data_IF_300849768337
#
_entry.id   IF_300849768337
#
_cell.length_a   1.000
_cell.length_b   1.000
_cell.length_c   1.000
_cell.angle_alpha   90.00
_cell.angle_beta   90.00
_cell.angle_gamma   90.00
#
_symmetry.space_group_name_H-M   'P 1'
#
loop_
_entity.id
_entity.type
_entity.pdbx_description
1 polymer ?
#
# COMPACT_ATOMS: atom_id res chain seq x y z
N UNK A 1 -10.33 -22.51 -4.02
CA UNK A 1 -9.88 -21.11 -5.15
C UNK A 1 -10.38 -19.47 -4.45
N UNK A 2 -11.85 -19.45 -3.99
CA UNK A 2 -12.03 -18.37 -3.31
C UNK A 2 -11.71 -17.55 -2.59
N UNK A 3 -11.04 -18.75 -0.85
CA UNK A 3 -10.67 -18.78 -0.38
C UNK A 3 -8.99 -17.79 -0.35
N UNK A 4 -8.48 -18.90 -1.66
CA UNK A 4 -6.97 -18.41 -1.65
C UNK A 4 -6.82 -16.47 -2.46
N UNK A 5 -7.70 -16.96 -3.12
CA UNK A 5 -8.21 -15.31 -4.08
C UNK A 5 -8.34 -14.58 -3.10
N UNK A 6 -9.47 -14.19 -1.86
CA UNK A 6 -9.38 -13.43 -1.04
C UNK A 6 -8.28 -13.66 -0.05
N UNK A 7 -7.15 -14.66 0.47
CA UNK A 7 -6.21 -14.35 1.24
C UNK A 7 -4.90 -13.33 0.20
N UNK A 8 -5.07 -13.40 -0.76
CA UNK A 8 -4.29 -12.95 -2.15
C UNK A 8 -4.48 -11.43 -1.69
N UNK A 9 -5.91 -10.70 -1.69
CA UNK A 9 -6.41 -9.68 -1.88
C UNK A 9 -5.94 -9.42 0.27
N UNK A 10 -6.35 -10.07 0.58
CA UNK A 10 -5.58 -9.70 2.10
C UNK A 10 -3.96 -9.45 2.39
N UNK A 11 -3.27 -10.50 1.86
CA UNK A 11 -1.80 -10.21 1.86
C UNK A 11 -1.55 -9.09 1.29
N UNK A 12 -1.95 -8.64 -0.17
CA UNK A 12 -1.36 -7.42 -0.72
C UNK A 12 -2.00 -6.06 -0.47
N UNK A 13 -3.21 -5.94 0.20
CA UNK A 13 -3.54 -4.64 1.31
C UNK A 13 -2.80 -4.62 2.79
N UNK A 14 -2.44 -5.64 3.43
CA UNK A 14 -2.08 -5.90 4.06
C UNK A 14 -0.38 -5.89 4.57
N UNK A 15 0.00 -6.35 2.87
CA UNK A 15 1.75 -6.71 3.32
C UNK A 15 1.96 -7.66 4.06
N UNK A 16 1.11 -8.45 4.02
CA UNK A 16 1.87 -9.68 4.41
C UNK A 16 1.67 -10.86 3.66
N UNK A 17 2.30 -12.21 3.77
CA UNK A 17 2.52 -13.53 2.97
C UNK A 17 1.92 -14.19 3.95
N UNK A 18 2.01 -14.39 5.39
CA UNK A 18 0.43 -14.88 6.22
C UNK A 18 -0.35 -14.59 6.46
N UNK A 19 -2.01 -14.20 6.28
CA UNK A 19 -3.03 -14.19 6.47
C UNK A 19 -3.91 -14.86 7.24
N UNK A 20 -4.80 -14.29 8.13
CA UNK A 20 -5.65 -15.07 8.78
C UNK A 20 -7.16 -14.19 8.74
N UNK A 21 -7.80 -14.93 8.35
CA UNK A 21 -9.26 -14.37 8.49
C UNK A 21 -10.52 -15.82 8.92
N UNK A 22 -11.56 -15.13 9.23
CA UNK A 22 -12.32 -15.80 9.02
C UNK A 22 -13.02 -16.78 7.90
N UNK A 23 -13.59 -17.57 8.18
CA UNK A 23 -14.46 -18.58 7.21
C UNK A 23 -15.65 -18.69 8.19
N UNK A 24 -16.77 -18.77 7.22
CA UNK A 24 -17.75 -19.19 7.95
C UNK A 24 -17.90 -20.74 7.13
N UNK A 25 -18.54 -21.31 7.97
CA UNK A 25 -18.75 -23.03 7.99
C UNK A 25 -20.23 -23.44 8.56
N UNK A 26 -20.82 -24.01 7.08
CA UNK A 26 -22.41 -24.59 7.63
C UNK A 26 -21.94 -25.91 8.07
N UNK A 27 -22.54 -26.14 9.45
CA UNK A 27 -22.49 -27.44 10.28
C UNK A 27 -23.08 -28.57 9.84
N UNK A 28 -23.95 -28.34 8.65
CA UNK A 28 -24.97 -29.26 8.44
C UNK A 28 -24.72 -30.43 7.19
N UNK A 29 -23.18 -30.53 7.68
CA UNK A 29 -22.56 -31.63 6.40
C UNK A 29 -22.42 -33.44 7.15
N UNK A 30 -23.13 -33.60 8.31
CA UNK A 30 -23.17 -34.77 8.47
C UNK A 30 -24.31 -34.79 9.79
N UNK A 31 -25.23 -34.43 9.31
CA UNK A 31 -26.76 -34.62 9.50
C UNK A 31 -27.40 -35.80 8.71
N UNK A 32 -27.52 -36.67 9.03
CA UNK A 32 -28.47 -37.57 8.30
C UNK A 32 -29.71 -37.09 7.83
N UNK A 33 -30.47 -37.94 7.07
CA UNK A 33 -31.89 -37.28 6.58
C UNK A 33 -33.20 -37.11 7.67
N UNK A 34 -32.74 -35.83 8.15
CA UNK A 34 -33.99 -34.74 8.49
C UNK A 34 -33.33 -33.80 9.34
N UNK A 35 -31.82 -33.48 9.09
CA UNK A 35 -31.19 -31.81 9.59
C UNK A 35 -31.70 -31.13 9.08
N UNK A 36 -32.43 -31.09 7.31
CA UNK A 36 -33.00 -30.15 6.64
C UNK A 36 -34.33 -29.57 7.36
N UNK A 37 -34.90 -30.15 8.61
CA UNK A 37 -35.98 -29.77 9.91
C UNK A 37 -35.81 -29.28 10.44
N UNK A 38 -33.99 -28.97 10.93
CA UNK A 38 -33.78 -28.04 12.13
C UNK A 38 -33.89 -26.65 11.98
N UNK A 39 -34.80 -25.94 12.52
CA UNK A 39 -35.11 -25.00 12.58
C UNK A 39 -33.51 -24.29 14.13
N UNK A 40 -32.74 -23.61 13.63
CA UNK A 40 -31.55 -23.03 14.12
C UNK A 40 -30.20 -22.89 13.97
N UNK A 41 -29.65 -21.76 14.50
CA UNK A 41 -28.28 -21.34 13.31
C UNK A 41 -26.83 -22.38 13.82
N UNK A 42 -26.88 -23.52 12.56
CA UNK A 42 -25.94 -23.94 12.43
C UNK A 42 -24.54 -23.26 11.61
N UNK A 43 -24.21 -22.34 11.71
CA UNK A 43 -23.42 -21.21 11.21
C UNK A 43 -22.45 -21.21 12.25
N UNK A 44 -20.87 -21.81 11.90
CA UNK A 44 -19.83 -21.53 13.02
C UNK A 44 -18.79 -20.41 12.25
N UNK A 45 -17.73 -20.37 12.96
CA UNK A 45 -16.74 -19.36 11.82
C UNK A 45 -15.45 -19.62 12.75
N UNK A 46 -14.97 -20.18 11.70
CA UNK A 46 -13.49 -20.04 12.12
C UNK A 46 -11.97 -19.38 11.52
N UNK A 47 -11.08 -19.48 12.29
CA UNK A 47 -10.01 -19.10 11.88
C UNK A 47 -9.33 -19.87 10.44
N UNK A 48 -8.95 -19.24 9.26
CA UNK A 48 -8.06 -19.72 7.78
C UNK A 48 -7.26 -19.03 8.06
N UNK A 49 -5.72 -19.84 8.55
CA UNK A 49 -4.78 -19.27 8.25
C UNK A 49 -4.06 -19.97 6.28
N UNK A 50 -3.53 -19.10 5.55
CA UNK A 50 -3.35 -18.74 4.63
C UNK A 50 -1.93 -18.42 4.13
N UNK A 51 -0.88 -19.10 3.44
CA UNK A 51 0.22 -18.46 2.95
C UNK A 51 -0.16 -18.12 1.25
N UNK A 52 0.69 -16.85 0.77
CA UNK A 52 0.42 -15.84 -0.24
C UNK A 52 1.72 -15.31 -0.73
N UNK A 53 2.97 -15.65 -0.18
CA UNK A 53 3.71 -15.59 -0.42
C UNK A 53 4.47 -16.08 -1.98
N UNK A 54 5.76 -16.47 -1.89
CA UNK A 54 6.43 -17.06 -3.27
C UNK A 54 6.13 -18.65 -3.52
N UNK A 55 5.25 -19.31 -2.78
CA UNK A 55 5.03 -20.85 -3.18
C UNK A 55 4.20 -20.81 -4.38
N UNK A 56 4.00 -21.68 -5.32
CA UNK A 56 3.53 -21.66 -6.76
C UNK A 56 1.62 -22.40 -6.92
N UNK A 57 1.41 -21.04 -7.54
CA UNK A 57 -0.17 -21.05 -7.46
C UNK A 57 -1.09 -22.46 -7.33
N UNK A 58 -0.54 -23.62 -7.90
CA UNK A 58 -1.10 -24.55 -7.54
C UNK A 58 -0.73 -25.46 -6.57
N UNK A 59 0.29 -25.25 -6.05
CA UNK A 59 0.53 -25.66 -4.51
C UNK A 59 -0.34 -25.00 -3.14
N UNK A 60 -0.30 -23.28 -3.87
CA UNK A 60 -1.19 -22.68 -2.71
C UNK A 60 -2.73 -23.30 -2.68
N UNK A 61 -2.73 -23.51 -4.33
CA UNK A 61 -4.76 -24.17 -4.15
C UNK A 61 -4.52 -25.24 -3.20
N UNK A 62 -4.28 -26.83 -3.33
CA UNK A 62 -3.26 -27.35 -2.89
C UNK A 62 -4.15 -27.01 -1.32
N UNK A 63 -2.75 -26.78 -0.74
CA UNK A 63 -2.47 -26.54 0.51
C UNK A 63 -3.51 -25.28 1.69
N UNK A 64 -4.20 -24.63 0.48
CA UNK A 64 -5.53 -23.85 1.12
C UNK A 64 -6.33 -24.97 0.90
N UNK A 65 -6.83 -25.85 0.14
CA UNK A 65 -7.90 -26.17 -0.21
C UNK A 65 -7.80 -27.65 0.97
N UNK A 66 -6.19 -28.60 1.33
CA UNK A 66 -5.83 -29.07 2.48
C UNK A 66 -6.12 -28.62 3.60
N UNK A 67 -5.93 -27.49 3.98
CA UNK A 67 -6.32 -26.78 5.23
C UNK A 67 -7.69 -25.83 5.62
N UNK A 68 -8.54 -26.38 4.26
CA UNK A 68 -10.33 -26.18 4.70
C UNK A 68 -10.81 -27.21 4.78
N UNK A 69 -10.21 -28.65 4.44
CA UNK A 69 -10.66 -29.95 4.68
C UNK A 69 -10.04 -30.16 6.09
N UNK A 70 -9.31 -29.92 6.37
CA UNK A 70 -8.70 -30.08 8.28
C UNK A 70 -9.86 -29.13 9.15
N UNK A 71 -10.33 -28.06 8.59
CA UNK A 71 -10.89 -27.18 9.59
C UNK A 71 -12.48 -27.67 9.87
N UNK A 72 -12.79 -28.46 8.66
CA UNK A 72 -14.23 -28.93 8.61
C UNK A 72 -14.09 -30.50 9.91
N UNK A 73 -13.18 -30.51 9.66
CA UNK A 73 -12.82 -31.76 11.11
C UNK A 73 -13.10 -31.05 12.12
N UNK A 74 -12.92 -30.01 12.26
CA UNK A 74 -13.47 -28.83 13.98
C UNK A 74 -14.47 -28.00 13.61
N UNK A 75 -15.54 -28.28 12.68
CA UNK A 75 -16.58 -27.44 12.21
C UNK A 75 -17.79 -27.13 13.74
N UNK A 76 -17.22 -27.71 14.68
CA UNK A 76 -18.40 -28.13 15.93
C UNK A 76 -17.32 -26.88 16.98
N UNK A 77 -16.38 -26.42 16.43
CA UNK A 77 -15.37 -25.76 17.57
C UNK A 77 -15.89 -23.94 17.96
N UNK A 78 -15.81 -24.02 18.86
CA UNK A 78 -16.12 -22.54 19.40
C UNK A 78 -15.17 -21.35 19.18
N UNK A 79 -15.80 -20.23 18.34
CA UNK A 79 -14.45 -19.73 18.50
C UNK A 79 -13.53 -19.06 19.52
N UNK A 80 -14.35 -19.21 20.59
CA UNK A 80 -13.67 -18.89 21.76
C UNK A 80 -12.46 -19.91 22.42
N UNK A 81 -12.49 -20.81 22.12
CA UNK A 81 -11.70 -21.99 22.15
C UNK A 81 -10.71 -22.10 20.63
N UNK A 82 -10.97 -21.84 20.03
CA UNK A 82 -9.94 -21.24 18.72
C UNK A 82 -9.29 -19.91 19.39
N UNK A 83 -9.75 -19.13 20.06
CA UNK A 83 -9.09 -18.13 20.74
C UNK A 83 -8.52 -18.16 22.00
N UNK A 84 -8.79 -19.20 22.62
CA UNK A 84 -7.91 -19.66 24.22
C UNK A 84 -6.56 -20.33 23.61
N UNK A 85 -7.03 -21.24 22.31
CA UNK A 85 -5.54 -22.19 21.77
C UNK A 85 -4.88 -21.36 20.97
N UNK A 86 -4.96 -19.60 20.96
CA UNK A 86 -3.95 -19.54 19.26
C UNK A 86 -2.90 -19.16 20.13
N UNK A 87 -2.88 -18.22 21.58
CA UNK A 87 -1.84 -17.75 22.03
C UNK A 87 -1.63 -16.15 21.72
N UNK A 88 -2.66 -15.87 21.01
CA UNK A 88 -3.28 -14.28 21.06
C UNK A 88 -3.40 -13.79 22.37
N UNK A 89 -3.17 -12.39 22.64
CA UNK A 89 -2.87 -11.80 23.99
C UNK A 89 -4.75 -11.74 23.36
N UNK A 90 -5.76 -11.99 24.66
CA UNK A 90 -7.17 -10.77 24.93
C UNK A 90 -6.93 -9.23 25.07
N UNK A 91 -7.39 -8.76 24.69
CA UNK A 91 -8.92 -8.50 23.73
C UNK A 91 -8.13 -8.68 22.10
N UNK A 92 -7.50 -9.50 21.61
CA UNK A 92 -7.02 -8.70 20.24
C UNK A 92 -7.45 -9.86 19.72
N UNK A 93 -8.28 -9.22 18.59
CA UNK A 93 -9.32 -10.36 17.83
C UNK A 93 -8.48 -11.39 17.07
N UNK A 94 -8.55 -12.91 16.69
CA UNK A 94 -7.90 -13.58 15.68
C UNK A 94 -7.70 -13.24 14.38
N UNK A 95 -9.38 -12.50 13.79
CA UNK A 95 -9.18 -11.37 12.62
C UNK A 95 -10.33 -10.54 12.96
N UNK A 96 -9.77 -9.72 11.97
CA UNK A 96 -10.86 -8.79 11.62
C UNK A 96 -11.42 -8.59 10.08
N UNK A 97 -11.33 -9.67 9.33
CA UNK A 97 -11.97 -10.17 7.75
C UNK A 97 -12.39 -11.07 7.91
N UNK A 98 -13.64 -11.85 7.39
CA UNK A 98 -14.40 -12.64 7.14
C UNK A 98 -14.76 -12.82 5.52
N UNK A 99 -14.67 -13.97 5.54
CA UNK A 99 -15.63 -14.64 3.97
C UNK A 99 -16.54 -15.67 4.23
N UNK A 100 -17.67 -15.38 3.54
CA UNK A 100 -19.04 -15.90 3.79
C UNK A 100 -19.04 -16.35 1.90
N UNK A 101 -18.52 -17.67 2.06
CA UNK A 101 -19.04 -18.34 0.67
C UNK A 101 -20.32 -19.51 0.77
N UNK A 102 -21.25 -18.58 -0.09
CA UNK A 102 -22.98 -19.39 0.16
C UNK A 102 -22.82 -20.21 -1.53
N UNK A 103 -23.20 -21.60 -1.84
CA UNK A 103 -23.36 -22.26 -2.58
C UNK A 103 -25.37 -22.08 -2.47
N UNK A 104 -25.84 -21.48 -3.59
CA UNK A 104 -27.20 -21.39 -3.91
C UNK A 104 -27.47 -21.83 -5.56
N UNK A 105 -27.05 -23.07 -5.36
CA UNK A 105 -27.47 -23.72 -6.72
C UNK A 105 -28.75 -23.99 -7.03
N UNK A 106 -29.05 -23.30 -7.91
CA UNK A 106 -30.24 -23.41 -8.94
C UNK A 106 -31.51 -23.59 -8.80
N UNK A 107 -31.45 -23.82 -7.16
CA UNK A 107 -33.19 -23.94 -7.10
C UNK A 107 -34.04 -22.30 -6.99
N UNK A 108 -34.15 -22.32 -8.18
CA UNK A 108 -35.20 -21.10 -7.93
C UNK A 108 -36.37 -21.27 -6.61
N UNK A 109 -36.52 -20.90 -5.76
CA UNK A 109 -37.83 -21.00 -5.05
C UNK A 109 -39.12 -21.52 -5.41
N UNK A 110 -39.42 -23.31 -4.66
CA UNK A 110 -39.71 -23.72 -5.54
C UNK A 110 -41.13 -22.85 -5.98
N UNK A 111 -41.87 -22.96 -7.09
CA UNK A 111 -43.34 -22.47 -7.78
C UNK A 111 -43.99 -21.88 -6.44
N UNK A 112 -44.26 -23.13 -5.55
CA UNK A 112 -44.89 -22.93 -4.22
C UNK A 112 -44.24 -22.26 -3.23
N UNK A 113 -42.87 -22.02 -3.17
CA UNK A 113 -42.48 -21.14 -2.13
C UNK A 113 -42.38 -19.37 -2.90
N UNK A 114 -42.11 -19.14 -4.43
CA UNK A 114 -42.53 -18.06 -5.20
C UNK A 114 -43.85 -17.66 -4.76
N UNK A 115 -44.93 -18.68 -4.50
CA UNK A 115 -46.70 -18.48 -4.45
C UNK A 115 -46.58 -18.01 -2.68
N UNK A 116 -46.07 -18.28 -1.95
CA UNK A 116 -46.00 -18.52 -0.32
C UNK A 116 -45.45 -16.77 -0.60
N UNK A 117 -44.70 -15.99 -1.29
CA UNK A 117 -44.27 -14.72 -1.17
C UNK A 117 -44.60 -14.13 -2.13
N UNK A 118 -46.02 -14.21 -2.86
CA UNK A 118 -46.88 -13.27 -3.38
C UNK A 118 -47.28 -12.50 -2.38
N UNK A 119 -47.22 -11.42 -3.39
CA UNK A 119 -47.23 -9.92 -2.03
C UNK A 119 -46.24 -9.58 -1.77
N UNK A 120 -45.29 -10.34 -0.91
CA UNK A 120 -44.06 -9.67 -0.12
C UNK A 120 -42.94 -9.29 -0.96
N UNK A 121 -43.02 -7.86 -0.90
CA UNK A 121 -41.50 -7.51 -1.55
C UNK A 121 -40.40 -7.06 -0.97
N UNK A 122 -39.44 -7.81 -1.22
CA UNK A 122 -37.97 -7.59 -0.20
C UNK A 122 -37.45 -5.70 -0.81
N UNK A 123 -37.59 -4.98 0.29
CA UNK A 123 -37.30 -3.65 0.26
C UNK A 123 -36.01 -3.17 0.43
N UNK A 124 -35.49 -3.90 0.88
CA UNK A 124 -33.61 -3.86 1.40
C UNK A 124 -33.19 -5.33 2.37
N UNK A 125 -32.45 -5.11 2.23
CA UNK A 125 -31.46 -6.38 3.04
C UNK A 125 -30.21 -6.03 3.79
N UNK A 126 -30.16 -5.73 4.95
CA UNK A 126 -29.11 -5.12 6.04
C UNK A 126 -28.41 -6.45 6.74
N UNK A 127 -26.86 -6.66 6.13
CA UNK A 127 -26.58 -7.33 7.15
C UNK A 127 -26.01 -6.57 8.13
N UNK A 128 -25.29 -7.25 9.52
CA UNK A 128 -25.15 -6.47 10.47
C UNK A 128 -23.94 -7.78 11.13
N UNK A 129 -22.90 -6.56 10.62
CA UNK A 129 -21.47 -8.00 11.13
C UNK A 129 -20.62 -7.05 12.10
N UNK A 130 -20.16 -8.22 12.73
CA UNK A 130 -19.09 -7.65 13.77
C UNK A 130 -17.96 -7.30 13.43
N UNK A 131 -17.54 -7.62 12.14
CA UNK A 131 -16.09 -7.39 11.47
C UNK A 131 -15.85 -6.53 10.97
N UNK A 132 -15.00 -5.47 10.95
CA UNK A 132 -14.67 -4.58 10.04
C UNK A 132 -14.97 -4.42 8.11
N UNK A 133 -14.73 -5.84 7.85
CA UNK A 133 -14.47 -6.54 6.31
C UNK A 133 -14.86 -7.90 6.61
N UNK A 134 -16.45 -8.06 6.01
CA UNK A 134 -16.73 -8.93 5.18
C UNK A 134 -16.98 -8.85 3.88
N UNK A 135 -16.59 -10.23 3.10
CA UNK A 135 -16.88 -10.52 1.68
C UNK A 135 -17.55 -12.01 1.80
N UNK A 136 -18.98 -11.67 0.81
CA UNK A 136 -19.60 -12.49 0.55
C UNK A 136 -19.56 -12.80 -0.62
N UNK A 137 -19.71 -14.26 -1.07
CA UNK A 137 -19.82 -14.88 -2.48
C UNK A 137 -20.78 -15.76 -2.44
N UNK A 138 -21.69 -15.83 -3.04
CA UNK A 138 -23.04 -16.36 -3.35
C UNK A 138 -22.47 -17.18 -5.28
N UNK A 139 -22.33 -18.44 -4.78
CA UNK A 139 -22.21 -19.10 -6.21
C UNK A 139 -23.77 -19.73 -6.55
N UNK A 140 -23.57 -19.05 -7.86
CA UNK A 140 -25.45 -19.03 -8.40
C UNK A 140 -25.16 -19.66 -9.67
N UNK A 141 -24.06 -21.38 -9.38
CA UNK A 141 -24.08 -21.96 -10.99
C UNK A 141 -23.46 -21.66 -11.89
N UNK A 142 -23.96 -20.31 -12.56
CA UNK A 142 -23.89 -19.86 -13.51
C UNK A 142 -22.62 -18.59 -13.43
N UNK A 143 -22.26 -18.61 -12.33
CA UNK A 143 -21.79 -16.98 -11.90
C UNK A 143 -21.38 -16.95 -10.57
N UNK A 144 -20.02 -15.88 -9.89
CA UNK A 144 -20.48 -15.43 -8.62
C UNK A 144 -21.25 -14.16 -8.46
N UNK A 145 -21.54 -13.75 -7.51
CA UNK A 145 -22.17 -12.38 -6.82
C UNK A 145 -21.14 -11.98 -5.96
N UNK A 146 -20.92 -10.89 -5.96
CA UNK A 146 -19.68 -10.26 -4.84
C UNK A 146 -20.08 -9.65 -3.90
N UNK A 147 -20.06 -9.32 -2.54
CA UNK A 147 -20.93 -8.50 -2.04
C UNK A 147 -20.20 -7.85 -0.84
N UNK A 148 -19.49 -7.12 -0.70
CA UNK A 148 -18.54 -6.52 0.30
C UNK A 148 -19.31 -5.59 1.46
N UNK A 149 -18.79 -5.95 2.63
CA UNK A 149 -19.25 -5.03 3.91
C UNK A 149 -18.30 -4.33 4.57
N UNK A 150 -18.02 -3.12 4.48
CA UNK A 150 -16.78 -2.88 4.77
C UNK A 150 -17.34 -1.21 5.03
N UNK A 151 -16.03 -0.59 5.63
CA UNK A 151 -15.95 1.30 6.00
C UNK A 151 -16.26 1.71 4.58
N UNK A 152 -16.66 3.08 4.40
CA UNK A 152 -17.23 3.93 3.43
C UNK A 152 -15.75 4.61 3.15
N UNK A 153 -15.01 4.72 3.37
CA UNK A 153 -13.62 5.18 3.50
C UNK A 153 -12.58 4.05 2.33
N UNK A 154 -13.03 2.82 2.66
CA UNK A 154 -12.61 1.65 1.70
C UNK A 154 -13.28 1.58 0.45
N UNK A 155 -14.69 1.28 0.58
CA UNK A 155 -15.37 1.55 -0.83
C UNK A 155 -15.41 -0.16 -1.26
N UNK A 156 -16.63 -0.39 -0.52
CA UNK A 156 -17.61 -1.72 -0.89
C UNK A 156 -17.30 -2.47 -2.36
N UNK A 157 -16.93 -1.22 -3.65
CA UNK A 157 -16.67 -1.79 -5.16
C UNK A 157 -15.38 -2.04 -5.22
N UNK A 158 -14.57 -1.28 -4.78
CA UNK A 158 -13.16 -1.67 -4.44
C UNK A 158 -12.31 -2.79 -4.20
N UNK A 159 -12.95 -3.38 -3.30
CA UNK A 159 -12.78 -4.76 -2.77
C UNK A 159 -13.26 -6.04 -3.33
N UNK A 160 -15.02 -5.76 -3.79
CA UNK A 160 -14.89 -6.44 -4.98
C UNK A 160 -14.34 -6.47 -6.38
N UNK A 161 -13.96 -5.60 -6.53
CA UNK A 161 -12.60 -5.15 -7.48
C UNK A 161 -11.54 -6.43 -7.38
N UNK A 162 -10.86 -5.85 -6.47
CA UNK A 162 -9.73 -6.32 -6.45
C UNK A 162 -10.41 -8.34 -6.00
N UNK A 163 -11.06 -8.66 -5.66
CA UNK A 163 -11.18 -9.88 -5.63
C UNK A 163 -11.53 -11.01 -6.75
N UNK A 164 -12.43 -9.93 -7.55
CA UNK A 164 -12.77 -10.26 -9.20
C UNK A 164 -11.28 -10.35 -9.68
N UNK A 165 -10.22 -9.12 -9.75
CA UNK A 165 -9.67 -9.72 -10.32
C UNK A 165 -8.26 -10.66 -9.97
N UNK A 166 -8.20 -10.43 -8.67
CA UNK A 166 -7.59 -11.86 -7.84
C UNK A 166 -8.12 -13.47 -7.91
N UNK A 167 -9.38 -13.62 -8.26
CA UNK A 167 -9.88 -14.67 -9.22
C UNK A 167 -9.56 -15.00 -10.37
N UNK A 168 -9.88 -13.86 -11.30
CA UNK A 168 -9.40 -13.92 -12.94
C UNK A 168 -7.61 -14.66 -13.32
N UNK A 169 -6.92 -13.55 -12.27
CA UNK A 169 -5.08 -13.98 -12.15
C UNK A 169 -4.82 -15.09 -11.74
N UNK A 170 -5.63 -15.74 -10.59
CA UNK A 170 -5.50 -17.18 -10.04
C UNK A 170 -5.88 -18.39 -11.02
N UNK A 171 -7.17 -17.96 -12.38
CA UNK A 171 -7.80 -18.70 -13.40
C UNK A 171 -6.60 -19.19 -14.35
N UNK A 172 -6.41 -17.72 -14.61
CA UNK A 172 -5.04 -17.57 -15.84
C UNK A 172 -4.09 -18.57 -15.57
N UNK A 173 -3.54 -17.98 -14.20
CA UNK A 173 -2.35 -18.92 -13.68
C UNK A 173 -2.17 -20.23 -13.67
N UNK A 174 -3.52 -20.80 -13.27
CA UNK A 174 -3.21 -21.87 -13.10
C UNK A 174 -3.25 -22.75 -14.57
N UNK A 175 -4.24 -22.26 -15.35
CA UNK A 175 -4.13 -22.86 -16.68
C UNK A 175 -2.67 -22.24 -17.72
N UNK A 176 -2.28 -21.55 -17.56
CA UNK A 176 -1.26 -20.99 -18.31
C UNK A 176 0.18 -21.21 -17.94
N UNK A 177 0.47 -21.16 -16.40
CA UNK A 177 1.65 -20.69 -15.51
C UNK A 177 1.25 -21.03 -14.22
N UNK A 178 0.92 -22.54 -13.98
CA UNK A 178 0.45 -22.90 -12.69
C UNK A 178 1.43 -23.13 -11.40
N UNK A 179 2.96 -22.89 -11.51
CA UNK A 179 4.07 -22.42 -10.97
C UNK A 179 4.57 -21.27 -10.98
N UNK A 180 3.77 -20.52 -11.33
CA UNK A 180 4.25 -19.12 -10.79
C UNK A 180 3.80 -18.57 -10.01
N UNK A 181 4.91 -17.87 -8.38
CA UNK A 181 4.50 -17.45 -7.62
C UNK A 181 3.32 -16.89 -7.41
N UNK A 182 2.60 -17.11 -5.95
CA UNK A 182 1.32 -16.83 -5.84
C UNK A 182 1.29 -14.82 -5.40
N UNK A 183 2.73 -14.60 -5.08
CA UNK A 183 3.10 -12.56 -4.51
C UNK A 183 3.22 -11.94 -6.19
N UNK A 184 3.62 -13.19 -7.42
CA UNK A 184 3.42 -11.93 -8.92
C UNK A 184 1.92 -11.79 -9.12
N UNK A 185 1.08 -12.02 -8.63
CA UNK A 185 -0.53 -12.23 -9.06
C UNK A 185 -0.89 -10.74 -8.56
N UNK A 186 -1.44 -9.78 -9.41
CA UNK A 186 -2.05 -8.67 -8.96
C UNK A 186 -3.50 -9.05 -9.02
N UNK A 187 -3.75 -7.90 -7.78
CA UNK A 187 -4.89 -7.97 -7.29
C UNK A 187 -5.58 -7.04 -7.73
N UNK A 188 -4.87 -5.61 -8.56
CA UNK A 188 -5.45 -4.62 -8.90
C UNK A 188 -6.28 -4.94 -10.17
N UNK A 189 -7.52 -3.71 -10.33
CA UNK A 189 -8.06 -3.53 -11.83
C UNK A 189 -7.30 -2.68 -12.43
N UNK A 190 -7.42 -2.71 -14.13
CA UNK A 190 -6.56 -2.45 -15.11
C UNK A 190 -6.82 -0.71 -14.81
N UNK A 191 -7.94 -0.20 -14.55
CA UNK A 191 -7.70 1.09 -14.44
C UNK A 191 -7.69 1.49 -13.05
N UNK A 192 -7.40 1.05 -11.44
CA UNK A 192 -7.35 1.64 -10.52
C UNK A 192 -5.57 1.33 -10.84
N UNK A 193 -4.83 0.38 -11.60
CA UNK A 193 -3.41 0.13 -11.80
C UNK A 193 -2.65 1.39 -12.92
N UNK A 194 -3.91 1.76 -13.90
CA UNK A 194 -3.23 2.63 -15.04
C UNK A 194 -2.86 3.92 -14.03
N UNK A 195 -4.15 4.55 -12.79
CA UNK A 195 -4.03 5.36 -12.18
C UNK A 195 -2.56 5.78 -11.43
N UNK A 196 -2.72 4.38 -10.71
CA UNK A 196 -1.75 4.57 -9.77
C UNK A 196 -0.31 4.91 -10.63
N UNK A 197 0.08 3.98 -11.62
CA UNK A 197 1.17 4.09 -12.22
C UNK A 197 1.43 5.24 -13.06
N UNK A 198 0.79 5.61 -13.97
CA UNK A 198 0.54 6.92 -14.77
C UNK A 198 0.09 8.26 -14.23
N UNK A 199 -1.15 7.86 -13.95
CA UNK A 199 -2.12 9.01 -13.51
C UNK A 199 -1.58 10.00 -12.51
N UNK A 200 -0.61 9.58 -11.23
CA UNK A 200 -0.37 10.00 -10.21
C UNK A 200 1.16 9.76 -10.08
N UNK A 201 1.65 9.04 -11.58
CA UNK A 201 3.11 9.61 -12.02
C UNK A 201 3.14 10.46 -12.67
N UNK A 202 2.46 11.72 -13.73
CA UNK A 202 2.29 12.27 -14.70
C UNK A 202 2.79 13.73 -14.05
N UNK A 203 3.92 13.71 -13.51
CA UNK A 203 5.09 14.76 -13.03
C UNK A 203 5.77 15.49 -14.28
N UNK A 204 5.73 15.17 -15.49
CA UNK A 204 6.57 15.43 -16.30
C UNK A 204 5.96 17.42 -16.63
N UNK A 205 6.80 17.92 -16.25
CA UNK A 205 6.84 19.23 -16.38
C UNK A 205 7.77 19.69 -17.47
N UNK A 206 7.72 20.93 -17.81
CA UNK A 206 8.68 21.72 -19.05
C UNK A 206 9.55 22.33 -17.97
N UNK A 207 10.41 22.24 -17.56
CA UNK A 207 11.70 23.27 -16.95
C UNK A 207 12.90 23.53 -17.86
N UNK A 208 13.49 24.85 -17.59
CA UNK A 208 14.95 24.62 -18.13
C UNK A 208 15.85 23.53 -17.89
N UNK A 209 16.23 22.94 -17.88
CA UNK A 209 17.16 21.67 -17.41
C UNK A 209 18.42 21.71 -17.82
N UNK A 210 18.76 22.86 -18.54
CA UNK A 210 20.11 23.48 -18.94
C UNK A 210 20.66 24.79 -18.04
N UNK A 211 19.56 25.34 -17.39
CA UNK A 211 20.23 25.89 -16.19
C UNK A 211 20.10 25.96 -14.86
N UNK A 212 21.49 26.23 -14.44
CA UNK A 212 21.77 26.09 -13.19
C UNK A 212 21.11 27.04 -12.14
N UNK A 213 21.34 26.41 -10.88
CA UNK A 213 20.89 27.37 -10.04
C UNK A 213 21.56 28.92 -9.85
N UNK A 214 22.88 28.77 -10.38
CA UNK A 214 23.57 29.93 -10.08
C UNK A 214 23.32 31.02 -11.24
N UNK A 215 23.05 30.11 -12.63
CA UNK A 215 22.68 30.68 -13.79
C UNK A 215 21.58 31.41 -13.65
N UNK A 216 20.71 30.74 -13.04
CA UNK A 216 18.72 31.84 -12.56
C UNK A 216 19.42 32.79 -11.96
N UNK A 217 20.30 33.01 -10.88
CA UNK A 217 20.34 33.44 -10.05
C UNK A 217 20.99 34.74 -10.91
N UNK A 218 21.84 34.80 -11.26
CA UNK A 218 22.88 35.71 -12.20
C UNK A 218 21.82 36.04 -13.28
N UNK A 219 20.70 35.51 -14.20
CA UNK A 219 19.20 36.15 -14.94
C UNK A 219 19.10 36.85 -14.00
N UNK A 220 18.90 36.85 -12.48
CA UNK A 220 17.87 37.49 -11.93
C UNK A 220 18.64 38.93 -11.21
N UNK A 221 19.87 38.73 -11.23
CA UNK A 221 20.89 39.79 -10.89
C UNK A 221 21.05 40.58 -12.09
N UNK A 222 20.80 40.44 -13.67
CA UNK A 222 20.55 40.92 -14.56
C UNK A 222 19.64 41.89 -14.74
N UNK A 223 18.35 41.43 -13.90
CA UNK A 223 16.79 41.84 -14.27
C UNK A 223 16.83 42.72 -13.39
N UNK A 224 16.77 42.94 -11.70
CA UNK A 224 16.76 43.81 -10.65
C UNK A 224 18.42 43.79 -9.86
N UNK A 225 19.00 44.28 -10.43
CA UNK A 225 20.13 44.43 -9.64
C UNK A 225 19.92 45.31 -8.33
N UNK A 226 19.44 46.12 -8.29
CA UNK A 226 19.26 47.09 -6.67
C UNK A 226 18.20 46.43 -6.01
N UNK A 227 17.78 45.53 -6.17
CA UNK A 227 16.48 45.29 -5.48
C UNK A 227 17.25 43.87 -4.41
N UNK A 228 16.65 43.80 -3.47
CA UNK A 228 17.15 43.23 -1.60
C UNK A 228 17.07 41.91 -2.07
N UNK A 229 18.20 41.26 -2.52
CA UNK A 229 18.18 39.63 -2.10
C UNK A 229 18.45 39.06 -0.90
N UNK A 230 19.50 39.75 -0.11
CA UNK A 230 19.05 38.84 1.29
C UNK A 230 19.26 39.83 2.62
N UNK A 231 18.79 39.84 3.45
CA UNK A 231 18.51 40.72 4.76
C UNK A 231 18.65 39.90 5.95
N UNK A 232 19.90 40.12 6.75
CA UNK A 232 20.04 39.36 7.94
C UNK A 232 20.46 40.29 8.78
N UNK A 233 19.58 40.25 9.74
CA UNK A 233 19.49 41.77 11.46
C UNK A 233 19.39 42.89 10.46
N UNK A 234 20.25 43.91 10.66
CA UNK A 234 20.74 45.02 9.91
C UNK A 234 21.81 45.16 8.58
N UNK A 235 21.84 43.88 8.47
CA UNK A 235 22.35 43.61 6.95
C UNK A 235 21.63 43.52 5.56
N UNK A 236 21.81 44.22 4.69
CA UNK A 236 20.74 44.53 3.82
C UNK A 236 22.19 43.72 2.33
N UNK A 237 21.69 42.69 1.51
CA UNK A 237 22.76 43.11 0.34
C UNK A 237 22.11 43.08 -0.76
N UNK A 238 21.75 43.67 -1.32
CA UNK A 238 21.28 43.73 -2.93
C UNK A 238 21.87 42.34 -4.05
N UNK A 239 21.04 42.11 -5.02
CA UNK A 239 21.11 41.11 -5.98
C UNK A 239 22.66 41.31 -6.44
N UNK A 240 23.01 42.29 -7.13
CA UNK A 240 24.37 42.74 -7.32
C UNK A 240 25.19 42.56 -6.17
N UNK A 241 25.58 43.35 -5.77
CA UNK A 241 26.54 43.22 -3.97
C UNK A 241 27.15 41.83 -3.79
N UNK A 242 25.88 40.70 -3.42
CA UNK A 242 25.91 39.49 -3.37
C UNK A 242 25.97 38.96 -4.36
N UNK A 243 26.15 38.78 -5.93
CA UNK A 243 26.52 38.84 -6.69
C UNK A 243 28.22 38.56 -7.33
N UNK A 244 28.61 40.23 -6.62
CA UNK A 244 30.10 40.42 -6.75
C UNK A 244 30.62 39.53 -6.07
N UNK A 245 29.93 39.89 -4.38
CA UNK A 245 30.95 39.00 -3.40
C UNK A 245 30.48 37.29 -3.58
N UNK A 246 29.68 36.45 -4.07
CA UNK A 246 29.89 35.53 -4.32
C UNK A 246 30.59 34.89 -5.67
N UNK A 247 30.92 36.05 -6.93
CA UNK A 247 31.98 35.95 -7.91
C UNK A 247 33.35 36.27 -7.25
N UNK A 248 33.61 36.70 -6.22
CA UNK A 248 34.99 37.41 -5.67
C UNK A 248 35.79 35.57 -5.39
N UNK A 249 34.53 35.24 -3.97
CA UNK A 249 34.76 34.33 -3.29
C UNK A 249 34.98 32.83 -4.63
N UNK A 250 33.57 32.58 -5.74
CA UNK A 250 34.11 31.65 -6.42
C UNK A 250 35.70 31.55 -7.53
N UNK A 251 36.16 33.26 -7.92
CA UNK A 251 37.44 32.98 -8.14
C UNK A 251 38.54 32.35 -7.35
N UNK A 252 38.43 32.54 -6.33
CA UNK A 252 39.03 32.27 -5.14
C UNK A 252 39.28 30.75 -5.14
N UNK A 253 37.99 29.71 -4.72
CA UNK A 253 37.99 28.67 -4.93
C UNK A 253 38.65 27.97 -6.06
N UNK A 254 38.18 29.10 -7.45
CA UNK A 254 38.94 28.09 -8.14
C UNK A 254 40.53 28.37 -8.80
N UNK A 255 40.91 28.86 -8.03
CA UNK A 255 42.12 29.11 -7.89
C UNK A 255 42.74 28.08 -6.59
N UNK A 256 41.89 27.82 -5.35
CA UNK A 256 42.06 26.87 -4.61
C UNK A 256 41.84 25.12 -5.32
N UNK A 257 41.48 25.47 -6.40
CA UNK A 257 41.67 23.97 -7.20
C UNK A 257 39.97 23.26 -7.42
N UNK A 258 39.16 24.38 -6.63
CA UNK A 258 37.93 23.43 -7.07
C UNK A 258 37.43 23.38 -8.52
N UNK A 259 37.00 22.80 -8.85
CA UNK A 259 36.93 21.87 -9.90
C UNK A 259 35.45 21.50 -10.18
N UNK A 260 34.89 21.18 -11.49
CA UNK A 260 33.29 20.45 -11.46
C UNK A 260 33.50 19.45 -11.05
N UNK A 261 32.16 18.61 -10.22
CA UNK A 261 31.93 17.93 -8.91
C UNK A 261 33.02 17.53 -7.74
N UNK A 262 33.69 19.09 -7.37
CA UNK A 262 34.32 18.80 -6.21
C UNK A 262 33.82 19.05 -5.10
N UNK A 263 33.76 18.85 -3.66
CA UNK A 263 33.02 18.73 -2.90
C UNK A 263 33.54 19.93 -1.87
N UNK A 264 32.98 21.08 -1.70
CA UNK A 264 33.68 22.16 -0.47
C UNK A 264 33.04 22.32 0.92
N UNK A 265 33.77 21.65 1.68
CA UNK A 265 32.69 21.74 3.53
C UNK A 265 32.68 23.52 3.45
N UNK A 266 31.76 23.74 3.97
CA UNK A 266 31.33 24.84 4.61
C UNK A 266 30.80 25.11 6.02
N UNK A 267 31.61 25.52 6.95
CA UNK A 267 31.27 25.43 8.20
C UNK A 267 30.96 27.07 8.89
N UNK A 268 30.12 27.67 8.80
CA UNK A 268 29.84 29.01 9.31
C UNK A 268 28.32 28.58 9.61
N UNK A 269 28.24 29.53 10.94
CA UNK A 269 26.83 30.09 11.08
C UNK A 269 25.31 30.52 10.24
N UNK A 270 24.69 30.72 10.74
CA UNK A 270 23.45 31.66 9.82
C UNK A 270 23.91 33.11 9.74
N UNK A 271 24.57 33.24 8.58
CA UNK A 271 24.56 35.00 8.00
C UNK A 271 24.46 34.93 6.90
N UNK A 272 24.54 36.34 6.55
CA UNK A 272 24.88 36.52 4.82
C UNK A 272 26.16 36.03 3.95
N UNK A 273 27.03 35.72 4.96
CA UNK A 273 28.35 34.98 4.10
C UNK A 273 27.55 33.74 4.23
N UNK A 274 27.14 32.81 4.83
CA UNK A 274 26.57 31.74 4.91
C UNK A 274 26.45 31.62 2.85
N UNK A 275 24.85 32.78 2.95
CA UNK A 275 24.69 32.28 1.48
C UNK A 275 25.36 32.87 0.65
N UNK A 276 26.63 33.73 0.84
CA UNK A 276 27.33 34.17 -0.30
C UNK A 276 28.57 32.68 -0.69
N UNK A 277 28.79 32.19 0.57
CA UNK A 277 29.58 30.95 0.31
C UNK A 277 29.06 29.82 -0.58
N UNK A 278 27.90 29.73 -0.29
CA UNK A 278 27.03 29.16 -0.86
C UNK A 278 26.81 29.25 -2.33
N UNK A 279 26.49 30.14 -3.29
CA UNK A 279 26.72 30.66 -4.00
C UNK A 279 27.96 30.78 -5.04
N UNK A 280 28.85 30.91 -4.05
CA UNK A 280 30.18 31.02 -4.69
C UNK A 280 30.78 29.44 -4.87
N UNK A 281 30.65 28.36 -4.12
CA UNK A 281 30.64 27.29 -4.13
C UNK A 281 30.09 26.95 -5.29
N UNK A 282 29.11 26.95 -5.77
CA UNK A 282 28.07 26.54 -7.12
C UNK A 282 28.65 27.17 -8.22
N UNK A 283 29.01 28.38 -8.51
CA UNK A 283 29.74 29.00 -9.01
C UNK A 283 31.09 28.91 -9.63
N UNK A 284 32.20 28.21 -8.50
CA UNK A 284 33.21 27.46 -8.82
C UNK A 284 32.91 26.21 -9.42
N UNK A 285 31.71 25.61 -9.69
CA UNK A 285 31.62 24.48 -9.99
C UNK A 285 31.51 23.31 -8.91
N UNK A 286 31.54 23.20 -7.84
CA UNK A 286 31.40 22.34 -6.61
C UNK A 286 30.10 22.16 -6.12
N UNK A 287 30.26 21.51 -5.47
CA UNK A 287 28.66 21.23 -4.37
C UNK A 287 29.41 21.43 -2.71
N UNK A 288 28.27 21.80 -2.38
CA UNK A 288 28.62 22.55 -0.49
C UNK A 288 28.42 20.95 -0.14
N UNK A 289 29.21 21.09 1.03
CA UNK A 289 28.90 19.87 2.04
C UNK A 289 28.85 21.00 3.47
N UNK A 290 27.28 21.09 3.62
CA UNK A 290 27.13 21.74 5.01
C UNK A 290 27.67 21.26 6.54
N UNK A 291 28.69 21.88 7.10
CA UNK A 291 28.86 21.51 8.58
C UNK A 291 28.58 22.42 9.86
N UNK A 292 28.27 21.35 10.81
CA UNK A 292 27.77 22.57 11.51
C UNK A 292 28.63 22.27 12.90
N UNK A 293 29.04 24.15 13.18
CA UNK A 293 30.35 24.02 14.07
C UNK A 293 29.92 23.80 15.26
N UNK A 294 28.65 23.30 16.16
CA UNK A 294 28.58 23.01 17.18
C UNK A 294 28.94 21.29 17.22
N UNK A 295 29.44 20.85 16.17
CA UNK A 295 29.08 19.28 16.11
C UNK A 295 30.76 18.86 16.92
N UNK A 296 31.16 18.13 17.81
CA UNK A 296 32.44 17.48 18.21
C UNK A 296 33.23 17.23 17.09
N UNK A 297 34.38 17.80 17.08
CA UNK A 297 35.65 17.82 16.04
C UNK A 297 35.66 16.55 15.50
N UNK A 298 35.42 15.33 16.29
CA UNK A 298 35.57 14.06 16.01
C UNK A 298 34.81 13.73 14.60
N UNK A 299 33.12 14.31 14.67
CA UNK A 299 32.62 13.59 14.08
C UNK A 299 32.45 14.80 12.16
N UNK A 300 33.08 16.22 12.78
CA UNK A 300 33.51 16.86 11.71
C UNK A 300 34.55 16.43 11.11
N UNK A 301 35.64 15.76 11.65
CA UNK A 301 37.07 15.32 10.79
C UNK A 301 36.36 14.05 9.77
N UNK A 302 35.18 12.98 10.98
CA UNK A 302 34.31 12.07 10.00
C UNK A 302 34.18 12.30 8.75
N UNK A 303 33.07 13.36 8.89
CA UNK A 303 32.19 13.96 7.66
C UNK A 303 33.03 14.54 6.54
N UNK A 304 34.15 15.37 7.26
CA UNK A 304 35.22 15.33 5.57
C UNK A 304 35.98 14.88 5.37
N UNK A 305 36.46 13.75 5.54
CA UNK A 305 36.74 11.84 5.69
C UNK A 305 36.39 11.24 4.46
N UNK A 306 34.88 11.56 5.06
CA UNK A 306 33.84 10.94 4.29
C UNK A 306 33.20 11.45 2.69
N UNK A 307 33.51 12.77 3.03
CA UNK A 307 33.00 13.69 1.44
C UNK A 307 34.25 13.94 0.16
N UNK A 308 35.19 13.08 0.80
CA UNK A 308 36.72 13.32 0.20
C UNK A 308 36.86 12.52 -1.45
#
# INVERSE_FOLDING_TARGET
MVHLAWAQVLGKVSNRQDVVFGTVLMGRMQGGEGTERALGMFINTLPLRVSVGEQGVRDGVKATHKRLTALLGHEHASLALAQRCSGVVAPTPLFSALLNYRHSGGGSASEQAMQAWQGIHALSSEERTNYPLTLNVDDLGEGFKLTALTTTAVGAQRICGYMHTALDQLIQALEQASTAPLDSLSILPADERERLLVGFNDTALDYPQQQTIHGLFEAQVERTPEALAVVHGEQRLTYRELNEQANRLAHALRKQGVQPDSRVGICVERSAEMVVGLLAILKAGGGYVPLDPAYPVERIAYMLQDSA
#
